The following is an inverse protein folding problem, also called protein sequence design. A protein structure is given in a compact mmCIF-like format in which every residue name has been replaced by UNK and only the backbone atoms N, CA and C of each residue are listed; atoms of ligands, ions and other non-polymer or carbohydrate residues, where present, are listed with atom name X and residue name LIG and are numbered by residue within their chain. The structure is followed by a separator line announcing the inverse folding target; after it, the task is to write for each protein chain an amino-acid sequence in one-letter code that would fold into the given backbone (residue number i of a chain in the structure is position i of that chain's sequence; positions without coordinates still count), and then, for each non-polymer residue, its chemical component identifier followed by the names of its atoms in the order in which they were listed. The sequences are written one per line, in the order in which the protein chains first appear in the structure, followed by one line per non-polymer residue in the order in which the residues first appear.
data_IF_403752866919
#
_entry.id   IF_403752866919
#
_cell.length_a   1.000
_cell.length_b   1.000
_cell.length_c   1.000
_cell.angle_alpha   90.00
_cell.angle_beta   90.00
_cell.angle_gamma   90.00
#
_symmetry.space_group_name_H-M   'P 1'
#
loop_
_entity.id
_entity.type
_entity.pdbx_description
1 polymer ?
#
# COMPACT_ATOMS: atom_id res chain seq x y z
N UNK A 1 6.21 18.96 -10.34
CA UNK A 1 6.97 18.65 -9.90
C UNK A 1 7.11 17.16 -9.93
N UNK A 2 8.41 16.56 -10.57
CA UNK A 2 8.40 15.30 -10.69
C UNK A 2 8.61 14.23 -9.39
N UNK A 3 8.46 13.11 -9.19
CA UNK A 3 8.72 12.51 -7.90
C UNK A 3 10.11 12.34 -7.69
N UNK A 4 10.35 12.15 -8.85
CA UNK A 4 12.19 12.23 -8.36
C UNK A 4 12.76 13.76 -7.93
N UNK A 5 11.93 14.90 -8.57
CA UNK A 5 12.63 15.54 -7.89
C UNK A 5 12.25 15.80 -6.16
N UNK A 6 11.10 15.52 -6.28
CA UNK A 6 10.83 15.74 -4.47
C UNK A 6 11.61 14.40 -3.65
N UNK A 7 11.43 13.76 -4.13
CA UNK A 7 12.67 12.69 -3.30
C UNK A 7 14.28 13.10 -3.23
N UNK A 8 14.41 13.31 -4.34
CA UNK A 8 16.09 14.26 -4.37
C UNK A 8 15.79 15.81 -3.31
N UNK A 9 15.18 16.57 -3.46
CA UNK A 9 15.30 17.51 -2.30
C UNK A 9 14.45 17.12 -0.84
N UNK A 10 14.25 16.25 -0.91
CA UNK A 10 14.08 15.61 0.63
C UNK A 10 15.60 14.83 1.46
N UNK A 11 16.23 14.07 0.01
CA UNK A 11 17.29 13.51 0.55
C UNK A 11 18.41 13.63 0.14
N UNK A 12 19.03 14.51 -1.08
CA UNK A 12 20.39 14.97 -1.04
C UNK A 12 21.19 15.33 -0.31
N UNK A 13 22.26 15.24 -0.51
CA UNK A 13 23.40 15.21 0.63
C UNK A 13 23.20 14.45 1.85
N UNK A 14 21.84 13.50 1.60
CA UNK A 14 21.90 13.05 3.51
C UNK A 14 22.09 11.49 3.01
N UNK A 15 22.36 11.13 2.28
CA UNK A 15 22.71 9.23 1.72
C UNK A 15 23.98 9.14 1.71
N UNK A 16 24.72 9.98 2.19
CA UNK A 16 26.16 9.35 2.34
C UNK A 16 26.68 8.70 1.28
N UNK A 17 26.38 8.69 -0.29
CA UNK A 17 26.55 8.21 -0.98
C UNK A 17 27.47 9.11 -2.42
N UNK A 18 28.20 8.35 -3.23
CA UNK A 18 28.36 9.61 -4.20
C UNK A 18 27.20 9.70 -4.93
N UNK A 19 27.97 10.98 -5.51
CA UNK A 19 26.83 11.78 -6.72
C UNK A 19 26.01 10.82 -7.99
N UNK A 20 26.78 9.72 -8.52
CA UNK A 20 25.90 8.46 -9.23
C UNK A 20 25.51 8.05 -8.26
N UNK A 21 26.14 7.39 -7.51
CA UNK A 21 25.12 6.07 -6.72
C UNK A 21 24.05 7.13 -6.28
N UNK A 22 23.59 8.26 -5.73
CA UNK A 22 22.65 8.75 -5.13
C UNK A 22 21.62 9.30 -5.73
N UNK A 23 21.82 9.25 -7.57
CA UNK A 23 20.88 9.29 -8.48
C UNK A 23 20.24 7.86 -8.71
N UNK A 24 21.02 6.82 -8.65
CA UNK A 24 20.28 5.76 -9.01
C UNK A 24 19.30 5.14 -7.65
N UNK A 25 19.50 5.77 -6.65
CA UNK A 25 18.77 5.52 -5.29
C UNK A 25 17.41 6.19 -5.39
N UNK A 26 17.30 7.71 -5.86
CA UNK A 26 16.29 8.40 -6.02
C UNK A 26 15.35 7.73 -6.61
N UNK A 27 16.15 7.70 -8.29
CA UNK A 27 15.19 6.78 -9.30
C UNK A 27 14.46 5.55 -8.58
N UNK A 28 15.31 4.44 -7.74
CA UNK A 28 14.49 3.47 -7.20
C UNK A 28 13.41 3.84 -6.42
N UNK A 29 13.89 4.68 -4.99
CA UNK A 29 13.06 5.07 -4.33
C UNK A 29 11.11 6.04 -4.51
N UNK A 30 11.40 6.64 -5.96
CA UNK A 30 10.64 7.19 -6.69
C UNK A 30 9.35 6.03 -7.12
N UNK A 31 10.17 5.08 -7.90
CA UNK A 31 9.53 3.88 -8.60
C UNK A 31 8.83 3.51 -7.24
N UNK A 32 9.44 2.83 -6.16
CA UNK A 32 8.71 2.20 -4.97
C UNK A 32 7.59 3.02 -4.17
N UNK A 33 7.74 4.39 -4.64
CA UNK A 33 6.78 5.51 -3.89
C UNK A 33 5.43 6.08 -4.79
N UNK A 34 5.91 5.93 -6.63
CA UNK A 34 5.00 5.49 -7.46
C UNK A 34 3.83 3.81 -7.43
N UNK A 35 4.85 2.95 -6.83
CA UNK A 35 3.84 1.58 -6.80
C UNK A 35 3.17 1.57 -5.26
N UNK A 36 3.66 2.49 -4.39
CA UNK A 36 2.91 2.17 -3.15
C UNK A 36 1.55 3.33 -3.28
N UNK A 37 1.63 4.81 -4.36
CA UNK A 37 0.78 5.14 -4.43
C UNK A 37 -0.62 4.67 -5.08
N UNK A 38 -0.04 3.55 -6.34
CA UNK A 38 -0.54 2.98 -6.92
C UNK A 38 -1.49 1.63 -6.56
N UNK A 39 -0.96 1.49 -5.37
CA UNK A 39 -1.08 0.32 -4.42
C UNK A 39 -0.77 -0.97 -5.13
N UNK A 40 0.13 -1.08 -5.58
CA UNK A 40 1.34 -2.13 -6.27
C UNK A 40 2.06 -2.91 -5.57
N UNK A 41 2.82 -1.99 -4.68
CA UNK A 41 3.89 -2.20 -4.06
C UNK A 41 3.90 -3.71 -3.19
N UNK A 42 3.16 -4.25 -3.55
CA UNK A 42 2.64 -6.21 -2.78
C UNK A 42 1.74 -6.22 -3.69
N UNK A 43 2.71 -7.29 -5.01
CA UNK A 43 2.55 -8.10 -5.78
C UNK A 43 1.46 -9.04 -5.28
N UNK A 44 -0.04 -8.56 -5.33
CA UNK A 44 -0.98 -9.80 -5.13
C UNK A 44 -2.37 -9.41 -4.16
N UNK A 45 -1.71 -8.40 -3.28
CA UNK A 45 -2.63 -7.76 -2.35
C UNK A 45 -3.50 -6.49 -2.99
N UNK A 46 -4.57 -6.86 -3.39
CA UNK A 46 -5.44 -5.37 -4.03
C UNK A 46 -6.02 -5.49 -3.30
N UNK A 47 -6.50 -3.74 -3.42
CA UNK A 47 -8.00 -3.07 -2.75
C UNK A 47 -8.91 -4.02 -2.69
N UNK A 48 -9.22 -4.64 -3.48
CA UNK A 48 -10.01 -5.79 -4.08
C UNK A 48 -10.78 -6.77 -3.19
N UNK A 49 -9.14 -7.29 -2.55
CA UNK A 49 -8.67 -8.46 -2.06
C UNK A 49 -9.03 -8.46 -0.57
N UNK A 50 -8.76 -7.14 -0.17
CA UNK A 50 -9.42 -6.52 1.51
C UNK A 50 -10.80 -6.58 1.02
N UNK A 51 -11.66 -5.92 0.06
CA UNK A 51 -12.81 -6.03 0.44
C UNK A 51 -13.78 -7.59 0.32
N UNK A 52 -12.98 -8.53 -0.19
CA UNK A 52 -13.91 -9.95 0.10
C UNK A 52 -13.02 -10.59 0.91
N UNK A 53 -11.82 -10.65 1.74
CA UNK A 53 -11.87 -10.68 3.25
C UNK A 53 -13.27 -9.92 3.94
N UNK A 54 -13.28 -8.77 4.10
CA UNK A 54 -14.24 -8.12 4.57
C UNK A 54 -15.71 -8.77 4.23
N UNK A 55 -15.63 -9.42 2.97
CA UNK A 55 -17.14 -9.63 2.70
C UNK A 55 -17.51 -11.41 3.32
N UNK A 56 -16.46 -11.63 3.31
CA UNK A 56 -16.36 -13.42 3.88
C UNK A 56 -16.31 -13.24 5.85
N UNK A 57 -15.76 -12.23 6.19
CA UNK A 57 -16.40 -12.03 7.52
C UNK A 57 -17.67 -11.32 7.89
N UNK A 58 -18.00 -10.98 7.41
CA UNK A 58 -19.92 -10.41 7.23
C UNK A 58 -20.43 -11.67 7.03
N UNK A 59 -20.13 -12.47 5.71
CA UNK A 59 -21.15 -13.80 5.87
C UNK A 59 -20.99 -14.70 6.34
N UNK A 60 -19.94 -14.76 6.95
CA UNK A 60 -19.29 -15.99 8.18
C UNK A 60 -19.69 -15.92 9.72
N UNK A 61 -19.39 -14.51 10.30
CA UNK A 61 -19.19 -14.13 11.30
C UNK A 61 -20.24 -13.49 11.57
N UNK A 62 -20.85 -12.24 10.71
CA UNK A 62 -21.63 -11.30 11.45
C UNK A 62 -23.16 -11.93 11.38
N UNK A 63 -23.70 -12.34 9.98
CA UNK A 63 -24.67 -12.89 9.65
C UNK A 63 -25.68 -14.44 9.95
N UNK A 64 -24.85 -15.13 10.26
CA UNK A 64 -24.88 -16.14 10.95
C UNK A 64 -25.80 -15.61 12.70
N UNK A 65 -24.63 -14.66 13.40
CA UNK A 65 -25.08 -14.34 14.68
C UNK A 65 -26.58 -13.01 14.42
N UNK A 66 -26.76 -12.50 13.36
CA UNK A 66 -27.92 -12.04 13.14
C UNK A 66 -28.88 -12.76 13.06
N UNK A 67 -28.98 -13.66 12.05
CA UNK A 67 -30.04 -15.01 12.31
C UNK A 67 -30.19 -15.47 13.48
N UNK A 68 -29.22 -16.26 14.20
CA UNK A 68 -29.20 -16.50 15.05
C UNK A 68 -30.46 -16.00 16.34
N UNK A 69 -29.34 -14.38 16.16
CA UNK A 69 -30.66 -13.54 17.56
C UNK A 69 -32.36 -13.19 16.61
N UNK A 70 -32.26 -13.02 15.49
CA UNK A 70 -33.75 -13.22 14.91
C UNK A 70 -34.58 -14.03 15.58
N UNK A 71 -33.91 -15.36 14.79
CA UNK A 71 -34.82 -16.68 15.53
C UNK A 71 -34.82 -17.76 16.99
N UNK A 72 -34.02 -16.62 17.60
CA UNK A 72 -34.37 -17.02 19.32
C UNK A 72 -34.44 -15.69 19.87
N UNK A 73 -34.64 -15.03 19.83
CA UNK A 73 -34.86 -13.51 20.77
C UNK A 73 -36.39 -13.26 19.85
#
# INVERSE_FOLDING_TARGET
MSDIDEVKLELSGKTNFDEEHEGELFERISEVERQERAGDLVQGLSRGDCWLVVAMLAVFGVLPVIWYAVRYF
#
